data_IF_801586949870
#
_entry.id   IF_801586949870
#
_cell.length_a   1.000
_cell.length_b   1.000
_cell.length_c   1.000
_cell.angle_alpha   90.00
_cell.angle_beta   90.00
_cell.angle_gamma   90.00
#
_symmetry.space_group_name_H-M   'P 1'
#
loop_
_entity.id
_entity.type
_entity.pdbx_description
1 polymer ?
#
# COMPACT_ATOMS: atom_id res chain seq x y z
N UNK A 1 1.65 3.89 -19.44
CA UNK A 1 2.91 3.85 -17.88
C UNK A 1 2.00 3.57 -17.00
N UNK A 2 0.95 2.79 -17.07
CA UNK A 2 -0.07 2.29 -15.48
C UNK A 2 -0.27 0.95 -15.46
N UNK A 3 1.79 0.14 -15.95
CA UNK A 3 2.25 -1.24 -15.39
C UNK A 3 2.87 -0.98 -14.59
N UNK A 4 3.58 0.28 -14.12
CA UNK A 4 4.26 0.54 -12.94
C UNK A 4 3.48 0.32 -11.84
N UNK A 5 2.46 1.18 -11.74
CA UNK A 5 1.49 1.46 -10.53
C UNK A 5 0.61 0.14 -10.03
N UNK A 6 -0.03 -0.66 -11.23
CA UNK A 6 -0.87 -1.95 -11.09
C UNK A 6 -0.07 -3.03 -10.23
N UNK A 7 1.69 -2.97 -10.76
CA UNK A 7 2.84 -4.06 -10.17
C UNK A 7 3.18 -3.78 -9.10
N UNK A 8 3.20 -2.73 -8.77
CA UNK A 8 3.74 -1.80 -7.20
C UNK A 8 1.86 -2.07 -6.20
N UNK A 9 1.06 -1.45 -6.42
CA UNK A 9 -0.09 -2.26 -5.72
C UNK A 9 -0.26 -3.73 -5.82
N UNK A 10 -0.20 -4.54 -6.24
CA UNK A 10 0.09 -5.52 -6.51
C UNK A 10 1.07 -6.48 -4.98
N UNK A 11 2.44 -5.66 -5.08
CA UNK A 11 3.31 -6.01 -3.91
C UNK A 11 2.84 -5.74 -2.71
N UNK A 12 2.31 -4.05 -2.68
CA UNK A 12 2.06 -3.46 -1.76
C UNK A 12 0.94 -4.23 -0.79
N UNK A 13 -0.15 -4.92 -1.39
CA UNK A 13 -1.50 -5.57 -1.17
C UNK A 13 -0.75 -6.75 -0.61
N UNK A 14 0.17 -7.86 -1.24
CA UNK A 14 0.23 -8.56 -0.80
C UNK A 14 1.68 -8.71 0.60
N UNK A 15 2.48 -7.78 0.49
CA UNK A 15 2.93 -7.68 2.16
C UNK A 15 1.86 -6.77 3.21
N UNK A 16 1.02 -6.03 2.64
CA UNK A 16 0.48 -6.13 3.60
C UNK A 16 -0.69 -6.71 4.36
N UNK A 17 -1.37 -7.87 3.61
CA UNK A 17 -2.33 -9.33 3.81
C UNK A 17 -1.10 -10.12 4.77
N UNK A 18 0.06 -10.43 4.23
CA UNK A 18 1.07 -11.16 5.02
C UNK A 18 1.61 -10.34 6.43
N UNK A 19 1.52 -9.07 6.58
CA UNK A 19 1.64 -8.54 7.94
C UNK A 19 0.71 -8.62 8.71
N UNK A 20 -0.63 -8.20 7.99
CA UNK A 20 -1.92 -8.85 8.98
C UNK A 20 -1.80 -9.85 9.54
N UNK A 21 -1.19 -11.04 8.73
CA UNK A 21 -1.36 -12.35 9.06
C UNK A 21 -0.20 -12.60 10.58
N UNK A 22 0.80 -12.09 10.09
CA UNK A 22 1.51 -12.09 10.92
C UNK A 22 1.54 -11.70 12.27
N UNK A 23 0.66 -10.02 12.30
CA UNK A 23 0.47 -9.29 13.48
C UNK A 23 -0.20 -10.25 14.07
N UNK A 24 -1.56 -10.84 14.04
CA UNK A 24 -2.22 -11.59 13.52
C UNK A 24 -1.61 -12.84 15.30
N UNK A 25 -0.42 -13.41 14.31
CA UNK A 25 -0.01 -14.39 15.19
C UNK A 25 1.07 -14.60 16.26
N UNK A 26 1.59 -13.15 15.79
CA UNK A 26 2.46 -12.27 17.16
C UNK A 26 1.51 -12.03 18.55
N UNK A 27 0.14 -11.50 18.16
CA UNK A 27 -0.64 -11.38 19.34
C UNK A 27 -1.66 -12.90 20.00
N UNK A 28 -1.38 -13.77 19.09
CA UNK A 28 -1.95 -15.26 19.63
C UNK A 28 -0.75 -15.25 20.31
N UNK A 29 0.46 -15.07 20.27
CA UNK A 29 2.09 -15.57 21.05
C UNK A 29 2.46 -14.81 22.25
N UNK A 30 1.13 -13.81 22.31
CA UNK A 30 1.72 -12.24 23.49
C UNK A 30 3.24 -11.24 23.19
N UNK A 31 3.52 -11.87 21.97
CA UNK A 31 4.91 -11.10 22.11
C UNK A 31 4.54 -9.51 21.26
N UNK A 32 4.53 -8.86 22.09
CA UNK A 32 3.75 -7.39 21.88
C UNK A 32 4.49 -6.27 21.46
N UNK A 33 6.23 -6.61 21.51
CA UNK A 33 6.49 -5.49 20.71
C UNK A 33 6.77 -5.89 19.21
N UNK A 34 6.80 -6.99 19.14
CA UNK A 34 6.47 -7.43 17.31
C UNK A 34 5.16 -7.31 17.09
N UNK A 35 3.94 -7.51 17.35
CA UNK A 35 3.08 -6.73 16.98
C UNK A 35 2.63 -5.45 16.67
N UNK A 36 3.31 -4.66 17.69
CA UNK A 36 3.45 -3.30 17.52
C UNK A 36 4.46 -2.39 16.26
N UNK A 37 5.16 -3.65 15.78
CA UNK A 37 6.12 -3.28 15.10
C UNK A 37 5.64 -3.74 13.71
N UNK A 38 4.84 -4.50 13.78
CA UNK A 38 3.88 -4.91 12.26
C UNK A 38 3.00 -4.09 12.27
N UNK A 39 2.50 -3.04 13.39
CA UNK A 39 1.37 -2.66 12.85
C UNK A 39 1.89 -1.10 12.67
N UNK A 40 2.94 -0.48 12.64
CA UNK A 40 3.84 0.77 12.17
C UNK A 40 4.36 0.18 10.57
N UNK A 41 4.20 -1.68 10.25
CA UNK A 41 4.59 -1.72 8.46
C UNK A 41 3.48 -1.58 8.04
N UNK A 42 2.24 -1.76 8.57
CA UNK A 42 0.78 -1.98 7.67
C UNK A 42 0.70 -0.66 7.77
N UNK A 43 1.03 0.41 8.71
CA UNK A 43 0.68 1.40 8.19
C UNK A 43 1.41 2.37 7.25
N UNK A 44 2.42 1.78 7.33
CA UNK A 44 3.60 2.63 5.99
C UNK A 44 2.80 2.00 4.81
N UNK A 45 2.65 0.52 4.88
CA UNK A 45 2.50 0.29 3.50
C UNK A 45 0.70 0.81 3.35
N UNK A 46 -0.29 1.03 3.97
CA UNK A 46 -1.20 1.53 3.50
C UNK A 46 -1.29 3.21 2.92
N UNK A 47 0.00 3.63 3.65
CA UNK A 47 0.49 5.11 3.01
C UNK A 47 1.15 4.89 2.13
N UNK A 48 1.95 3.89 1.28
CA UNK A 48 2.47 3.77 0.16
C UNK A 48 0.81 3.39 -0.96
N UNK A 49 0.08 2.15 -0.77
CA UNK A 49 -1.06 2.29 -1.37
C UNK A 49 -1.69 3.46 -1.75
N UNK A 50 -2.11 4.59 -0.82
CA UNK A 50 -2.91 5.51 -0.62
C UNK A 50 -1.74 6.70 -2.73
N UNK A 51 -0.77 7.07 -1.87
CA UNK A 51 0.22 7.71 -2.56
C UNK A 51 0.35 6.51 -4.35
N UNK A 52 0.41 5.42 -4.59
CA UNK A 52 -0.22 5.07 -5.98
C UNK A 52 -1.12 5.26 -6.58
N UNK A 53 -2.82 5.65 -5.59
CA UNK A 53 -3.61 5.87 -6.01
C UNK A 53 -3.86 7.07 -6.68
N UNK A 54 -3.12 8.21 -5.62
CA UNK A 54 -2.91 9.60 -6.07
C UNK A 54 -2.36 9.71 -7.24
N UNK A 55 -1.03 9.45 -7.90
CA UNK A 55 -0.24 8.97 -8.70
C UNK A 55 -0.84 8.50 -10.06
N UNK A 56 -2.30 7.30 -9.74
CA UNK A 56 -2.62 7.05 -11.41
C UNK A 56 -3.76 7.92 -10.83
N UNK A 57 -4.58 8.71 -10.32
CA UNK A 57 -5.20 9.69 -10.01
C UNK A 57 -5.07 11.11 -10.93
N UNK A 58 -3.68 12.13 -10.91
CA UNK A 58 -2.84 12.96 -11.01
C UNK A 58 -2.34 12.22 -12.50
N UNK A 59 -2.52 11.17 -12.65
CA UNK A 59 -1.92 11.03 -14.27
C UNK A 59 -2.81 10.63 -15.30
N UNK A 60 -4.49 10.44 -14.69
CA UNK A 60 -5.50 10.47 -15.25
C UNK A 60 -5.74 11.83 -15.49
N UNK A 61 -5.69 12.75 -14.74
CA UNK A 61 -6.40 14.11 -14.69
C UNK A 61 -5.52 14.68 -15.74
N UNK A 62 -4.04 14.52 -15.63
CA UNK A 62 -3.06 14.94 -16.71
C UNK A 62 -3.06 14.94 -18.04
N UNK A 63 -3.65 13.68 -18.26
CA UNK A 63 -4.60 13.01 -19.62
C UNK A 63 -5.41 13.53 -20.50
N UNK A 64 -6.14 13.96 -19.47
CA UNK A 64 -7.75 14.78 -19.75
C UNK A 64 -7.44 16.41 -20.13
N UNK A 65 -6.53 16.99 -19.13
CA UNK A 65 -6.50 18.32 -18.90
C UNK A 65 -6.04 19.01 -20.44
N UNK A 66 -4.91 18.05 -20.87
CA UNK A 66 -4.33 18.47 -22.59
C UNK A 66 -5.06 18.46 -23.54
N UNK A 67 -6.22 18.12 -23.37
CA UNK A 67 -7.41 17.67 -24.74
C UNK A 67 -8.46 18.80 -24.94
N UNK A 68 -7.91 20.00 -24.61
CA UNK A 68 -9.05 21.54 -24.49
C UNK A 68 -7.82 22.42 -25.27
N UNK A 69 -6.95 22.15 -25.87
CA UNK A 69 -6.26 23.03 -26.97
C UNK A 69 -6.43 22.84 -27.67
#
# INVERSE_FOLDING_TARGET
MNQDIADRLEILEEQRAEARQMRKEARRMHKKEEAELLSVFINFTNRCIWECYKEDAESWLNSHATSGQ
#
